data_IF_428144905509
#
_entry.id   IF_428144905509
#
_cell.length_a   1.000
_cell.length_b   1.000
_cell.length_c   1.000
_cell.angle_alpha   90.00
_cell.angle_beta   90.00
_cell.angle_gamma   90.00
#
_symmetry.space_group_name_H-M   'P 1'
#
loop_
_entity.id
_entity.type
_entity.pdbx_description
1 polymer ?
#
# COMPACT_ATOMS: atom_id res chain seq x y z
N UNK A 1 5.04 -15.47 13.56
CA UNK A 1 2.98 -15.29 13.28
C UNK A 1 2.69 -15.27 12.19
N UNK A 2 3.34 -14.49 10.82
CA UNK A 2 2.65 -14.47 9.56
C UNK A 2 3.50 -15.55 8.48
N UNK A 3 4.57 -16.30 9.04
CA UNK A 3 5.57 -17.11 8.75
C UNK A 3 4.35 -18.09 7.58
N UNK A 4 4.79 -18.53 6.53
CA UNK A 4 4.17 -19.76 5.79
C UNK A 4 2.69 -19.04 5.82
N UNK A 5 2.17 -17.91 5.85
CA UNK A 5 0.45 -17.66 5.54
C UNK A 5 -0.09 -18.16 4.16
N UNK A 6 0.76 -18.17 3.16
CA UNK A 6 0.56 -18.64 1.96
C UNK A 6 -0.10 -20.21 2.05
N UNK A 7 0.86 -20.77 3.04
CA UNK A 7 0.59 -22.27 2.74
C UNK A 7 -0.77 -22.94 3.22
N UNK A 8 -1.27 -21.75 4.54
CA UNK A 8 -2.28 -21.67 5.25
C UNK A 8 -3.96 -21.15 4.95
N UNK A 9 -3.74 -19.74 4.09
CA UNK A 9 -4.60 -19.29 3.41
C UNK A 9 -3.88 -18.82 2.37
N UNK A 10 -3.45 -19.14 1.37
CA UNK A 10 -3.26 -17.79 0.30
C UNK A 10 -3.46 -16.75 -0.44
N UNK A 11 -5.17 -16.82 -0.06
CA UNK A 11 -5.54 -15.59 -0.39
C UNK A 11 -5.69 -14.37 0.44
N UNK A 12 -5.57 -14.53 1.65
CA UNK A 12 -5.13 -13.19 2.56
C UNK A 12 -3.75 -13.29 2.71
N UNK A 13 -2.73 -14.01 2.63
CA UNK A 13 -1.26 -13.73 2.26
C UNK A 13 -1.75 -13.05 0.87
N UNK A 14 -1.90 -12.71 -0.37
CA UNK A 14 -2.17 -12.47 -1.49
C UNK A 14 -2.68 -10.90 -0.93
N UNK A 15 -3.86 -10.77 -0.46
CA UNK A 15 -4.69 -9.41 0.28
C UNK A 15 -3.28 -8.74 0.98
N UNK A 16 -2.74 -9.37 1.71
CA UNK A 16 -1.53 -8.50 2.41
C UNK A 16 -0.41 -8.45 1.78
N UNK A 17 -0.18 -9.20 0.96
CA UNK A 17 1.22 -8.60 -0.26
C UNK A 17 0.43 -7.34 -1.17
N UNK A 18 -0.68 -7.38 -2.51
CA UNK A 18 -1.19 -6.27 -2.15
C UNK A 18 -1.15 -5.04 -1.68
N UNK A 19 -1.30 -4.80 -0.43
CA UNK A 19 -1.27 -3.77 0.80
C UNK A 19 0.24 -3.61 1.14
N UNK A 20 1.16 -4.55 0.99
CA UNK A 20 2.37 -4.40 1.80
C UNK A 20 3.22 -3.72 0.37
N UNK A 21 2.82 -3.99 -0.99
CA UNK A 21 3.40 -3.16 -2.05
C UNK A 21 2.98 -1.98 -1.91
N UNK A 22 1.73 -1.46 -1.93
CA UNK A 22 1.21 -0.39 -1.83
C UNK A 22 1.68 0.45 -1.16
N UNK A 23 2.10 -0.31 0.20
CA UNK A 23 2.92 0.72 1.80
C UNK A 23 3.81 0.91 1.33
N UNK A 24 5.05 -0.11 0.44
CA UNK A 24 6.54 0.16 -0.23
C UNK A 24 6.20 0.94 -1.37
N UNK A 25 5.63 1.60 -2.38
CA UNK A 25 5.06 2.30 -2.71
C UNK A 25 5.32 2.04 -4.37
N UNK A 26 5.00 0.60 -4.48
CA UNK A 26 5.27 -0.23 -5.90
C UNK A 26 4.37 0.25 -7.24
N UNK A 27 4.59 0.86 -8.27
CA UNK A 27 3.75 0.85 -8.99
C UNK A 27 2.96 -0.42 -9.79
N UNK A 28 1.91 -0.40 -10.06
CA UNK A 28 1.12 0.37 -10.06
C UNK A 28 -0.12 1.00 -8.96
N UNK A 29 0.15 0.42 -8.00
CA UNK A 29 -0.77 0.30 -6.93
C UNK A 29 -0.90 1.72 -6.01
N UNK A 30 -1.97 1.86 -5.63
CA UNK A 30 -2.08 3.03 -4.67
C UNK A 30 -1.38 3.78 -4.34
N UNK A 31 -0.97 3.49 -2.70
CA UNK A 31 0.44 3.97 -1.99
C UNK A 31 1.51 4.63 -2.89
N UNK A 32 1.98 4.27 -4.32
CA UNK A 32 2.60 4.97 -4.64
C UNK A 32 2.53 6.09 -5.09
N UNK A 33 1.03 6.23 -5.88
CA UNK A 33 0.89 7.89 -6.03
C UNK A 33 0.55 8.48 -5.03
N UNK A 34 -0.17 8.38 -4.21
CA UNK A 34 0.13 8.69 -2.40
C UNK A 34 1.15 9.49 -2.40
N UNK A 35 2.40 9.16 -2.38
CA UNK A 35 3.61 9.64 -2.43
C UNK A 35 4.39 10.15 -3.49
N UNK A 36 3.33 9.73 -4.72
CA UNK A 36 4.32 10.46 -5.68
C UNK A 36 3.92 12.09 -5.87
N UNK A 37 2.38 12.13 -5.77
CA UNK A 37 1.61 13.58 -5.64
C UNK A 37 2.50 14.23 -4.30
N UNK A 38 2.64 13.87 -3.57
CA UNK A 38 2.96 14.61 -1.92
C UNK A 38 4.67 14.97 -2.00
N UNK A 39 5.14 14.35 -2.66
CA UNK A 39 6.39 14.52 -3.30
C UNK A 39 6.92 15.63 -4.44
N UNK A 40 6.47 15.21 -5.60
CA UNK A 40 6.13 16.36 -6.53
C UNK A 40 5.51 17.70 -6.27
N UNK A 41 4.16 17.92 -5.02
CA UNK A 41 4.13 18.74 -4.33
C UNK A 41 5.39 19.70 -3.66
N UNK A 42 6.22 18.50 -2.81
CA UNK A 42 7.14 19.37 -2.03
C UNK A 42 8.12 20.04 -2.90
N UNK A 43 8.24 19.50 -4.02
CA UNK A 43 9.33 19.88 -5.32
C UNK A 43 8.80 20.91 -5.70
N UNK A 44 7.38 21.10 -5.82
CA UNK A 44 6.90 22.87 -6.55
C UNK A 44 6.67 23.64 -5.44
N UNK A 45 7.03 23.14 -4.47
CA UNK A 45 7.00 24.65 -3.64
C UNK A 45 8.67 24.75 -3.28
N UNK A 46 9.41 24.18 -3.64
CA UNK A 46 10.57 24.14 -3.38
C UNK A 46 11.16 23.57 -1.93
N UNK A 47 10.88 22.74 -1.27
CA UNK A 47 10.96 22.03 0.18
C UNK A 47 11.82 20.57 -0.57
N UNK A 48 12.72 20.90 -1.12
CA UNK A 48 13.52 19.89 -1.73
C UNK A 48 13.99 18.44 -0.74
N UNK A 49 14.76 19.50 0.42
CA UNK A 49 15.28 18.57 1.66
C UNK A 49 14.03 17.39 2.12
N UNK A 50 12.82 17.90 2.16
CA UNK A 50 11.70 17.36 2.86
C UNK A 50 11.83 15.75 1.80
N UNK A 51 11.37 16.54 0.74
CA UNK A 51 10.96 15.36 -0.78
C UNK A 51 12.37 14.62 -0.28
N UNK A 52 13.20 15.00 -0.02
CA UNK A 52 14.77 13.73 -0.21
C UNK A 52 14.50 12.76 1.14
N UNK A 53 14.04 13.28 2.14
CA UNK A 53 14.14 12.71 3.35
C UNK A 53 12.59 11.50 3.10
N UNK A 54 11.77 12.34 2.42
CA UNK A 54 10.33 11.05 2.52
C UNK A 54 10.79 10.19 1.67
N UNK A 55 11.49 10.46 0.40
CA UNK A 55 12.30 9.16 -0.26
C UNK A 55 13.07 8.30 0.13
N UNK A 56 14.30 8.82 0.88
CA UNK A 56 14.81 7.87 2.12
C UNK A 56 14.45 6.80 2.74
N UNK A 57 13.46 7.92 3.26
CA UNK A 57 12.55 7.25 4.92
C UNK A 57 11.03 5.74 3.53
N UNK A 58 11.01 6.05 2.47
CA UNK A 58 10.15 5.39 1.85
C UNK A 58 11.16 4.31 1.49
N UNK A 59 12.19 4.61 1.17
CA UNK A 59 12.84 3.02 0.34
C UNK A 59 13.52 2.22 2.01
N UNK A 60 13.85 2.81 2.83
CA UNK A 60 13.78 2.09 4.32
C UNK A 60 13.01 1.44 4.40
N UNK A 61 11.48 1.94 4.84
CA UNK A 61 10.13 1.12 4.83
C UNK A 61 9.65 0.45 3.96
N UNK A 62 10.30 0.44 2.81
CA UNK A 62 10.30 -0.90 1.27
C UNK A 62 11.11 -1.80 1.82
N UNK A 63 12.24 -2.12 2.13
CA UNK A 63 12.64 -2.91 2.76
C UNK A 63 11.94 -3.89 3.80
N UNK A 64 11.63 -2.98 5.40
CA UNK A 64 10.91 -4.30 5.90
C UNK A 64 9.80 -4.64 5.86
N UNK A 65 8.67 -4.22 4.09
CA UNK A 65 7.32 -5.01 3.96
C UNK A 65 7.93 -5.77 3.33
N UNK A 66 8.92 -5.46 2.22
CA UNK A 66 9.58 -6.74 1.48
C UNK A 66 9.93 -7.75 2.47
N UNK A 67 10.91 -7.52 3.39
CA UNK A 67 10.56 -8.79 4.41
C UNK A 67 9.66 -9.59 4.64
N UNK A 68 8.39 -8.90 5.21
CA UNK A 68 7.09 -9.47 5.53
C UNK A 68 6.63 -10.25 4.37
N UNK A 69 6.56 -9.94 3.34
CA UNK A 69 6.06 -10.88 2.07
C UNK A 69 7.02 -11.78 2.09
N UNK A 70 8.66 -11.76 2.43
CA UNK A 70 9.25 -13.12 2.13
C UNK A 70 8.64 -13.76 3.09
N UNK A 71 8.46 -13.42 4.57
CA UNK A 71 7.86 -14.31 5.54
C UNK A 71 6.86 -15.23 5.12
N UNK A 72 5.87 -14.17 4.62
CA UNK A 72 4.45 -15.30 4.36
C UNK A 72 4.79 -15.82 3.54
N UNK A 73 5.48 -15.87 2.36
CA UNK A 73 5.61 -16.69 1.41
C UNK A 73 6.58 -17.59 1.16
N UNK A 74 7.52 -17.50 2.02
CA UNK A 74 9.06 -18.69 1.88
C UNK A 74 9.23 -19.37 2.90
N UNK A 75 8.59 -18.47 4.43
CA UNK A 75 9.09 -19.38 5.84
C UNK A 75 8.00 -20.27 5.85
N UNK A 76 8.63 -21.24 6.88
CA UNK A 76 7.59 -22.39 7.08
C UNK A 76 6.91 -21.94 7.95
N UNK A 77 5.34 -22.57 8.01
CA UNK A 77 4.33 -22.37 8.90
C UNK A 77 4.42 -22.74 10.34
N UNK A 78 4.39 -21.31 11.27
CA UNK A 78 4.81 -21.55 12.74
C UNK A 78 3.52 -22.07 13.38
N UNK A 79 2.42 -21.99 12.89
CA UNK A 79 1.52 -22.15 13.51
C UNK A 79 -0.04 -21.88 12.83
N UNK A 80 -1.14 -22.36 12.95
CA UNK A 80 -2.58 -22.05 13.08
C UNK A 80 -3.10 -20.92 12.57
N UNK A 81 -3.66 -20.17 11.37
CA UNK A 81 -4.17 -19.13 11.26
C UNK A 81 -5.73 -19.14 11.68
N UNK A 82 -6.12 -17.97 12.56
CA UNK A 82 -7.52 -17.71 12.99
C UNK A 82 -8.46 -17.33 11.73
N UNK A 83 -9.44 -18.15 11.68
CA UNK A 83 -10.21 -17.98 10.11
C UNK A 83 -10.92 -16.74 10.28
N UNK A 84 -10.41 -15.76 9.61
CA UNK A 84 -11.01 -14.31 9.01
C UNK A 84 -12.85 -14.34 9.34
N UNK A 85 -13.27 -13.53 10.15
CA UNK A 85 -14.68 -13.63 9.83
C UNK A 85 -14.96 -12.87 8.62
N UNK A 86 -16.36 -13.31 8.10
CA UNK A 86 -16.80 -12.69 6.63
C UNK A 86 -16.78 -11.50 6.31
N UNK A 87 -17.25 -10.42 7.41
CA UNK A 87 -17.31 -9.21 7.23
C UNK A 87 -15.70 -8.47 6.67
N UNK A 88 -14.99 -8.94 7.78
CA UNK A 88 -13.90 -8.69 7.59
C UNK A 88 -12.78 -8.99 6.34
N UNK A 89 -13.51 -10.48 5.57
CA UNK A 89 -13.34 -10.60 4.38
C UNK A 89 -14.01 -10.21 3.40
N UNK A 90 -14.57 -9.03 3.56
CA UNK A 90 -15.50 -8.42 2.37
C UNK A 90 -14.63 -7.24 2.41
N UNK A 91 -14.17 -6.54 3.80
CA UNK A 91 -13.82 -5.33 4.15
C UNK A 91 -12.46 -5.28 2.81
N UNK A 92 -11.85 -6.54 3.40
CA UNK A 92 -10.35 -6.97 2.81
C UNK A 92 -10.74 -6.73 0.97
N UNK A 93 -11.58 -7.77 0.62
CA UNK A 93 -11.33 -7.51 -0.77
C UNK A 93 -11.94 -6.38 -1.69
N UNK A 94 -12.77 -5.59 -1.06
CA UNK A 94 -12.90 -4.22 -1.09
C UNK A 94 -11.76 -3.50 -1.01
N UNK A 95 -11.07 -3.21 -0.23
CA UNK A 95 -10.26 -1.94 -0.16
C UNK A 95 -9.00 -2.48 -1.01
N UNK A 96 -8.48 -4.32 -1.04
CA UNK A 96 -7.40 -4.79 -2.01
C UNK A 96 -7.78 -4.50 -3.48
N UNK A 97 -8.89 -4.73 -3.91
CA UNK A 97 -9.60 -4.42 -5.12
C UNK A 97 -9.25 -3.19 -5.52
N UNK A 98 -9.72 -1.52 -4.37
CA UNK A 98 -9.09 -0.45 -4.45
C UNK A 98 -7.83 -0.42 -4.59
N UNK A 99 -7.13 -0.62 -3.41
CA UNK A 99 -6.18 -0.44 -4.02
C UNK A 99 -4.91 -1.00 -5.07
N UNK A 100 -5.44 -2.05 -6.01
CA UNK A 100 -5.16 -2.77 -7.23
C UNK A 100 -5.38 -2.05 -8.46
N UNK A 101 -6.58 -1.36 -8.68
CA UNK A 101 -6.87 -1.36 -9.40
C UNK A 101 -7.48 0.43 -9.72
N UNK A 102 -6.07 1.29 -8.38
CA UNK A 102 -6.57 2.65 -8.40
C UNK A 102 -6.14 3.62 -9.45
N UNK A 103 -5.38 2.48 -10.31
CA UNK A 103 -4.38 3.22 -11.27
C UNK A 103 -5.66 3.73 -12.57
N UNK A 104 -6.95 3.13 -12.70
CA UNK A 104 -8.32 2.97 -13.37
C UNK A 104 -8.97 4.11 -13.08
N UNK A 105 -9.10 4.63 -11.67
CA UNK A 105 -10.13 5.54 -11.62
C UNK A 105 -9.31 6.94 -10.84
N UNK A 106 -7.85 6.99 -10.45
CA UNK A 106 -7.24 7.81 -10.44
C UNK A 106 -7.58 9.56 -10.82
N UNK A 107 -7.88 9.45 -12.12
CA UNK A 107 -8.25 11.17 -12.70
C UNK A 107 -9.18 11.27 -11.92
N UNK A 108 -10.54 10.77 -11.55
CA UNK A 108 -11.74 11.64 -11.00
C UNK A 108 -10.91 11.69 -9.72
N UNK A 109 -10.68 10.54 -8.77
CA UNK A 109 -10.12 10.72 -7.19
C UNK A 109 -9.29 12.36 -7.62
N UNK A 110 -8.15 12.26 -8.52
CA UNK A 110 -7.18 14.01 -8.46
C UNK A 110 -8.24 15.17 -8.59
N UNK A 111 -9.43 14.99 -9.22
CA UNK A 111 -10.38 15.96 -9.76
C UNK A 111 -10.92 16.17 -8.05
N UNK A 112 -11.78 15.54 -7.94
CA UNK A 112 -12.17 15.79 -6.46
C UNK A 112 -11.33 16.27 -5.13
N UNK A 113 -9.94 15.41 -5.71
CA UNK A 113 -8.94 15.98 -4.69
C UNK A 113 -8.85 17.75 -4.23
N UNK A 114 -8.39 18.43 -6.17
CA UNK A 114 -8.14 19.28 -6.36
C UNK A 114 -9.44 20.41 -5.70
N UNK A 115 -10.57 19.71 -5.84
CA UNK A 115 -12.09 20.90 -5.92
C UNK A 115 -12.06 20.88 -4.67
N UNK A 116 -11.87 20.11 -3.43
CA UNK A 116 -11.96 20.08 -2.02
C UNK A 116 -10.74 21.05 -1.60
N UNK A 117 -9.62 20.85 -2.05
CA UNK A 117 -8.76 21.82 -1.87
C UNK A 117 -9.10 23.38 -2.05
N UNK A 118 -9.58 23.32 -3.25
CA UNK A 118 -9.29 24.90 -3.59
C UNK A 118 -10.72 25.51 -2.42
N UNK A 119 -11.26 24.74 -1.96
CA UNK A 119 -12.33 25.65 -0.85
C UNK A 119 -12.26 26.03 0.24
N UNK A 120 -9.99 25.79 0.48
CA UNK A 120 -9.60 26.62 1.43
C UNK A 120 -9.18 28.02 1.16
N UNK A 121 -9.01 27.93 -0.01
CA UNK A 121 -8.57 29.44 -0.59
C UNK A 121 -8.86 29.66 -1.92
#
# INVERSE_FOLDING_TARGET
DLAGLSRTNPVLATIMTIFLFSLAGIPPLAGFFGKWYTFLAAVQAGLLPLAIIGIVASVVGAFYYLRMIKIMWFDEPTGGFVPVAGELRLVLGVTGAFVLFYVFIAGPIGGFAEAAAKTFF
#
